data_IF_285820923950
#
_entry.id   IF_285820923950
#
_cell.length_a   1.000
_cell.length_b   1.000
_cell.length_c   1.000
_cell.angle_alpha   90.00
_cell.angle_beta   90.00
_cell.angle_gamma   90.00
#
_symmetry.space_group_name_H-M   'P 1'
#
loop_
_entity.id
_entity.type
_entity.pdbx_description
1 polymer ?
#
# COMPACT_ATOMS: atom_id res chain seq x y z
N UNK A 1 4.54 25.76 19.21
CA UNK A 1 4.01 24.62 19.55
C UNK A 1 4.07 23.71 18.49
N UNK A 2 5.39 23.16 17.72
CA UNK A 2 5.02 22.38 16.94
C UNK A 2 4.47 20.97 17.23
N UNK A 3 3.50 20.68 16.60
CA UNK A 3 3.34 18.76 16.71
C UNK A 3 4.03 18.30 15.93
N UNK A 4 4.89 17.23 16.42
CA UNK A 4 5.76 16.50 15.40
C UNK A 4 4.66 15.89 15.34
N UNK A 5 5.35 15.27 13.33
CA UNK A 5 4.39 14.84 12.53
C UNK A 5 4.75 13.49 13.10
N UNK A 6 4.16 12.00 13.50
CA UNK A 6 4.40 10.98 13.97
C UNK A 6 4.01 10.37 12.96
N UNK A 7 4.56 9.75 11.64
CA UNK A 7 4.79 8.93 10.38
C UNK A 7 3.81 8.04 10.71
N UNK A 8 2.63 7.65 10.52
CA UNK A 8 1.94 6.90 11.18
C UNK A 8 1.83 5.81 10.08
N UNK A 9 2.60 4.52 11.44
CA UNK A 9 2.68 3.36 10.14
C UNK A 9 1.53 2.66 10.33
N UNK A 10 0.81 2.54 9.02
CA UNK A 10 -0.01 1.89 8.82
C UNK A 10 0.24 -0.03 8.58
N UNK A 11 -0.29 -0.92 8.92
CA UNK A 11 -0.28 -2.35 8.46
C UNK A 11 -0.97 -2.95 7.43
N UNK A 12 -0.25 -3.27 6.59
CA UNK A 12 -0.80 -3.79 5.43
C UNK A 12 -0.98 -5.64 6.07
N UNK A 13 -2.53 -5.25 5.02
CA UNK A 13 -3.28 -6.90 5.40
C UNK A 13 -3.18 -7.54 3.86
N UNK A 14 -3.50 -8.55 4.04
CA UNK A 14 -3.40 -9.58 2.95
C UNK A 14 -4.93 -10.44 2.95
N UNK A 15 -5.89 -10.15 1.82
CA UNK A 15 -6.93 -11.18 1.96
C UNK A 15 -6.81 -11.72 0.53
N UNK A 16 -7.68 -13.09 0.52
CA UNK A 16 -8.36 -13.82 -0.78
C UNK A 16 -9.64 -13.54 -0.98
N UNK A 17 -9.85 -12.64 -1.87
CA UNK A 17 -11.12 -11.89 -2.05
C UNK A 17 -12.49 -12.79 -2.42
N UNK A 18 -11.76 -13.73 -3.05
CA UNK A 18 -13.09 -14.49 -4.21
C UNK A 18 -13.11 -15.80 -2.80
N UNK A 19 -12.41 -16.49 -1.95
CA UNK A 19 -12.31 -17.28 -1.05
C UNK A 19 -12.72 -16.14 0.35
N UNK A 20 -12.87 -15.22 0.54
CA UNK A 20 -13.47 -14.22 1.67
C UNK A 20 -13.37 -12.48 1.30
N UNK A 21 -14.81 -13.14 0.86
CA UNK A 21 -15.52 -11.64 0.23
C UNK A 21 -15.40 -10.40 1.32
N UNK A 22 -15.59 -11.15 2.70
CA UNK A 22 -15.69 -10.38 3.63
C UNK A 22 -14.62 -9.44 4.41
N UNK A 23 -13.38 -10.38 3.88
CA UNK A 23 -12.39 -9.69 4.49
C UNK A 23 -11.90 -10.30 5.82
N UNK A 24 -12.33 -11.02 6.49
CA UNK A 24 -12.52 -11.45 7.92
C UNK A 24 -10.81 -12.32 7.69
N UNK A 25 -10.16 -13.15 7.25
CA UNK A 25 -9.07 -13.51 7.34
C UNK A 25 -8.17 -12.69 6.77
N UNK A 26 -7.33 -12.51 7.89
CA UNK A 26 -6.02 -11.77 7.21
C UNK A 26 -4.48 -12.76 7.22
N UNK A 27 -4.31 -12.91 5.75
CA UNK A 27 -3.47 -13.72 5.33
C UNK A 27 -1.73 -12.98 5.40
N UNK A 28 -1.58 -11.75 5.99
CA UNK A 28 -0.69 -11.00 6.09
C UNK A 28 0.71 -11.61 6.96
N UNK A 29 0.31 -12.56 7.78
CA UNK A 29 1.23 -13.09 8.80
C UNK A 29 1.65 -14.44 7.91
N UNK A 30 0.81 -15.32 7.52
CA UNK A 30 1.11 -16.38 6.68
C UNK A 30 1.80 -16.20 5.34
N UNK A 31 1.27 -15.24 4.45
CA UNK A 31 2.19 -14.88 3.67
C UNK A 31 3.26 -13.38 3.31
N UNK A 32 4.18 -13.32 4.17
CA UNK A 32 4.71 -12.55 4.30
C UNK A 32 5.70 -11.75 3.05
N UNK A 33 5.87 -13.00 2.49
CA UNK A 33 6.67 -12.66 1.32
C UNK A 33 5.74 -11.84 0.02
N UNK A 34 4.21 -12.21 0.28
CA UNK A 34 3.46 -11.63 -0.90
C UNK A 34 2.96 -10.18 -0.46
N UNK A 35 3.05 -9.85 0.84
CA UNK A 35 2.71 -8.22 1.50
C UNK A 35 3.76 -7.68 1.02
N UNK A 36 5.05 -7.92 1.26
CA UNK A 36 6.35 -7.01 0.59
C UNK A 36 6.27 -6.89 -1.23
N UNK A 37 6.06 -7.82 -2.13
CA UNK A 37 5.84 -7.49 -3.03
C UNK A 37 4.95 -6.65 -3.62
N UNK A 38 3.33 -6.92 -2.77
CA UNK A 38 2.36 -6.53 -3.81
C UNK A 38 2.74 -4.90 -3.00
N UNK A 39 3.52 -5.02 -1.50
CA UNK A 39 3.37 -3.19 -0.89
C UNK A 39 4.43 -2.68 -1.37
N UNK A 40 5.53 -3.15 -2.39
CA UNK A 40 6.47 -2.48 -3.11
C UNK A 40 5.93 -2.21 -4.06
N UNK A 41 4.70 -2.86 -5.08
CA UNK A 41 4.14 -2.59 -6.35
C UNK A 41 3.27 -1.38 -5.77
N UNK A 42 2.89 -1.23 -4.83
CA UNK A 42 1.74 -0.49 -4.23
C UNK A 42 2.44 0.72 -4.16
N UNK A 43 3.89 0.91 -3.78
CA UNK A 43 4.47 2.24 -3.55
C UNK A 43 4.70 2.72 -5.12
N UNK A 44 5.59 2.00 -5.71
CA UNK A 44 6.15 2.33 -6.87
C UNK A 44 4.79 3.20 -7.76
N UNK A 45 3.49 2.43 -7.55
CA UNK A 45 2.51 2.82 -8.60
C UNK A 45 2.08 4.31 -7.44
N UNK A 46 2.19 4.74 -6.28
CA UNK A 46 2.01 5.78 -5.62
C UNK A 46 2.71 6.69 -6.68
N UNK A 47 4.00 6.33 -6.33
CA UNK A 47 5.37 7.22 -6.83
C UNK A 47 4.44 8.15 -8.37
N UNK A 48 4.37 6.89 -9.26
CA UNK A 48 3.94 7.48 -10.71
C UNK A 48 3.14 8.16 -10.87
N UNK A 49 2.12 8.15 -9.77
CA UNK A 49 0.69 8.94 -9.49
C UNK A 49 1.16 9.96 -9.37
N UNK A 50 2.28 10.58 -8.44
CA UNK A 50 2.43 11.24 -7.79
C UNK A 50 3.00 12.67 -9.02
N UNK A 51 4.17 11.96 -9.43
CA UNK A 51 4.70 12.16 -10.84
C UNK A 51 4.02 12.81 -11.74
N UNK A 52 2.78 11.73 -12.46
CA UNK A 52 2.08 12.28 -13.37
C UNK A 52 1.21 13.70 -12.51
N UNK A 53 0.77 13.65 -11.74
CA UNK A 53 0.32 14.66 -10.83
C UNK A 53 1.01 15.76 -10.98
N UNK A 54 2.31 15.81 -10.97
CA UNK A 54 3.25 16.79 -10.95
C UNK A 54 3.06 17.71 -12.21
N UNK A 55 2.50 16.72 -13.50
CA UNK A 55 2.00 17.78 -14.72
C UNK A 55 3.63 17.59 -15.28
N UNK A 56 4.73 16.71 -15.40
CA UNK A 56 5.73 16.63 -15.89
C UNK A 56 5.84 15.68 -17.54
N UNK A 57 4.16 15.36 -17.45
CA UNK A 57 4.31 14.47 -18.83
C UNK A 57 3.54 15.35 -19.76
N UNK A 58 3.10 16.55 -19.92
CA UNK A 58 2.80 17.45 -20.74
C UNK A 58 3.90 18.45 -21.56
N UNK A 59 4.49 17.32 -22.64
CA UNK A 59 5.63 18.44 -23.26
C UNK A 59 5.25 17.94 -24.79
#
# INVERSE_FOLDING_TARGET
>A
MARGNAKVVSRLLLFDIPADPREEKDLAVERPDLVRSMGAALEAWRQSCRESLAGTDYH
#
